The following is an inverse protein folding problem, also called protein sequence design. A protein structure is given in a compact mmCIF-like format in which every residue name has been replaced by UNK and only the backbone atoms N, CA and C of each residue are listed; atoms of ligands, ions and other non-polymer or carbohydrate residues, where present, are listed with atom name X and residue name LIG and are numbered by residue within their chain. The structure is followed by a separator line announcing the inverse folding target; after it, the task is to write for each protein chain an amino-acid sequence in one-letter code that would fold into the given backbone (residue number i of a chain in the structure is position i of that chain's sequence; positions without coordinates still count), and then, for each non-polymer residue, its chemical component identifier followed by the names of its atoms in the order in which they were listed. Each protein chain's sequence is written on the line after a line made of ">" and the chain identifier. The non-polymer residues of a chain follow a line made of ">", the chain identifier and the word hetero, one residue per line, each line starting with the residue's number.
data_IF_146381221528
#
_entry.id   IF_146381221528
#
_cell.length_a   1.000
_cell.length_b   1.000
_cell.length_c   1.000
_cell.angle_alpha   90.00
_cell.angle_beta   90.00
_cell.angle_gamma   90.00
#
_symmetry.space_group_name_H-M   'P 1'
#
loop_
_entity.id
_entity.type
_entity.pdbx_description
1 polymer ?
#
# COMPACT_ATOMS: atom_id res chain seq x y z
N UNK A 1 15.52 24.21 -0.89
CA UNK A 1 14.63 22.57 -0.89
C UNK A 1 15.00 21.78 0.17
N UNK A 2 13.59 21.61 0.93
CA UNK A 2 13.80 20.42 2.08
C UNK A 2 14.94 19.86 2.60
N UNK A 3 15.29 19.42 2.85
CA UNK A 3 16.26 17.91 2.69
C UNK A 3 15.71 16.90 3.04
N UNK A 4 14.08 16.68 3.25
CA UNK A 4 12.97 15.57 3.50
C UNK A 4 11.94 16.59 2.91
N UNK A 5 11.64 15.20 2.01
CA UNK A 5 9.77 15.46 1.85
C UNK A 5 9.04 16.27 2.44
N UNK A 6 8.13 16.98 2.90
CA UNK A 6 7.22 17.75 3.80
C UNK A 6 5.77 18.03 2.89
N UNK A 7 5.27 17.66 4.00
CA UNK A 7 3.81 18.44 3.50
C UNK A 7 3.72 19.91 3.85
N UNK A 8 2.64 20.30 3.78
CA UNK A 8 2.38 21.76 3.72
C UNK A 8 2.16 22.06 5.11
N UNK A 9 2.15 23.15 6.07
CA UNK A 9 1.72 23.42 7.07
C UNK A 9 -0.26 22.75 7.24
N UNK A 10 -0.32 23.26 6.33
CA UNK A 10 -1.91 23.29 5.62
C UNK A 10 -2.27 21.92 6.11
N UNK A 11 -1.54 21.38 4.97
CA UNK A 11 -1.90 19.40 5.31
C UNK A 11 -1.95 18.93 6.06
N UNK A 12 -0.91 19.46 7.01
CA UNK A 12 -0.56 18.91 8.69
C UNK A 12 -1.61 19.06 8.90
N UNK A 13 -2.17 20.11 9.31
CA UNK A 13 -3.17 21.18 10.46
C UNK A 13 -4.91 20.20 9.68
N UNK A 14 -4.95 20.04 8.64
CA UNK A 14 -5.73 19.49 7.72
C UNK A 14 -5.99 18.02 8.59
N UNK A 15 -5.01 17.32 8.42
CA UNK A 15 -4.93 15.77 9.30
C UNK A 15 -5.20 16.18 10.46
N UNK A 16 -4.48 17.11 11.20
CA UNK A 16 -4.51 17.32 12.97
C UNK A 16 -6.45 17.43 13.63
N UNK A 17 -6.88 18.08 12.68
CA UNK A 17 -8.10 18.61 12.89
C UNK A 17 -9.01 16.93 12.35
N UNK A 18 -8.69 16.64 11.49
CA UNK A 18 -9.40 14.97 11.34
C UNK A 18 -9.41 14.25 12.15
N UNK A 19 -8.31 14.35 13.21
CA UNK A 19 -7.67 13.33 13.83
C UNK A 19 -8.42 13.81 15.05
N UNK A 20 -8.57 15.35 15.82
CA UNK A 20 -9.11 15.87 16.61
C UNK A 20 -10.61 15.28 16.37
N UNK A 21 -11.45 15.26 15.32
CA UNK A 21 -12.82 15.25 15.02
C UNK A 21 -13.22 13.92 15.51
N UNK A 22 -12.42 12.98 15.28
CA UNK A 22 -12.15 11.66 15.43
C UNK A 22 -12.45 11.21 17.14
N UNK A 23 -11.33 11.96 17.62
CA UNK A 23 -11.20 11.64 19.03
C UNK A 23 -12.56 12.62 19.77
N UNK A 24 -12.73 13.71 19.17
CA UNK A 24 -14.05 14.28 19.91
C UNK A 24 -15.68 12.69 19.51
N UNK A 25 -15.83 12.35 18.55
CA UNK A 25 -16.77 11.57 18.22
C UNK A 25 -16.16 10.53 19.00
N UNK A 26 -15.29 9.97 19.38
CA UNK A 26 -15.16 8.50 20.09
C UNK A 26 -15.41 8.82 21.89
N UNK A 27 -15.33 9.84 21.59
CA UNK A 27 -14.73 10.74 23.62
C UNK A 27 -14.22 10.20 23.94
N UNK A 28 -13.00 10.36 23.71
CA UNK A 28 -11.52 10.32 24.24
C UNK A 28 -10.62 11.38 24.05
N UNK A 29 -9.80 11.61 25.48
CA UNK A 29 -9.10 13.35 25.51
C UNK A 29 -7.84 12.89 25.18
N UNK A 30 -7.56 11.53 25.14
CA UNK A 30 -5.36 11.48 23.93
C UNK A 30 -6.25 10.53 22.90
N UNK A 31 -5.09 10.67 22.21
CA UNK A 31 -4.73 9.77 21.15
C UNK A 31 -3.30 9.10 21.48
N UNK A 32 -3.29 8.03 21.21
CA UNK A 32 -1.48 7.81 21.15
C UNK A 32 -1.96 6.65 19.47
N UNK A 33 -0.94 7.28 18.98
CA UNK A 33 -0.90 6.96 17.33
C UNK A 33 0.73 6.00 18.09
N UNK A 34 0.91 4.83 17.49
CA UNK A 34 1.90 3.78 17.81
C UNK A 34 2.36 3.11 16.35
N UNK A 35 3.41 2.92 16.34
CA UNK A 35 3.79 2.16 15.50
C UNK A 35 5.68 1.69 15.77
N UNK A 36 5.72 0.51 15.41
CA UNK A 36 7.21 -0.14 15.04
C UNK A 36 7.40 -1.54 13.93
N UNK A 37 8.94 -1.01 14.04
CA UNK A 37 9.29 -1.34 12.71
C UNK A 37 8.48 -1.71 10.94
N UNK A 38 8.27 -0.22 11.13
CA UNK A 38 7.47 -0.32 9.62
C UNK A 38 5.79 -0.17 9.62
N UNK A 39 5.52 -1.02 10.63
CA UNK A 39 4.32 -1.06 10.79
C UNK A 39 3.82 0.14 11.67
N UNK A 40 2.42 0.29 11.31
CA UNK A 40 1.92 1.14 12.07
C UNK A 40 1.88 2.81 11.69
N UNK A 41 1.17 3.27 10.31
CA UNK A 41 1.95 4.33 9.75
C UNK A 41 0.97 5.72 9.91
N UNK A 42 -0.14 5.23 11.07
CA UNK A 42 -0.67 6.69 11.99
C UNK A 42 0.65 7.23 12.02
N UNK A 43 1.50 7.11 12.83
CA UNK A 43 2.87 7.82 13.55
C UNK A 43 3.36 8.74 12.44
N UNK A 44 3.75 8.03 11.00
CA UNK A 44 3.93 8.47 9.46
C UNK A 44 3.38 9.53 9.34
N UNK A 45 1.86 8.93 8.87
CA UNK A 45 0.83 9.98 8.50
C UNK A 45 0.52 11.78 9.49
N UNK A 46 0.53 11.17 10.82
CA UNK A 46 0.70 12.66 11.75
C UNK A 46 1.84 13.21 11.92
N UNK A 47 2.86 12.70 12.32
CA UNK A 47 4.14 13.74 12.36
C UNK A 47 5.07 13.49 11.16
N UNK A 48 4.87 12.83 10.39
CA UNK A 48 5.66 12.58 9.88
C UNK A 48 7.10 11.77 9.57
N UNK A 49 7.19 11.31 10.84
CA UNK A 49 8.53 10.61 11.32
C UNK A 49 7.76 8.87 10.95
N UNK A 50 8.63 8.38 9.91
CA UNK A 50 8.44 6.87 9.73
C UNK A 50 9.00 6.01 10.43
N UNK A 51 7.88 5.15 11.26
CA UNK A 51 8.71 4.76 12.78
C UNK A 51 9.58 3.64 12.35
N UNK A 52 10.20 3.58 12.50
CA UNK A 52 11.94 2.92 12.30
C UNK A 52 11.70 1.47 12.73
N UNK A 53 11.48 2.25 14.59
CA UNK A 53 11.56 1.00 15.04
C UNK A 53 10.46 1.74 16.16
N UNK A 54 9.99 1.55 17.52
CA UNK A 54 8.86 1.74 18.39
C UNK A 54 8.85 3.15 18.50
N UNK A 55 7.92 3.76 17.85
CA UNK A 55 6.99 5.16 18.38
C UNK A 55 6.44 5.45 18.90
N UNK A 56 5.61 6.20 19.88
CA UNK A 56 4.29 6.68 20.01
C UNK A 56 4.20 8.24 20.13
N UNK A 57 3.56 8.49 19.45
CA UNK A 57 2.96 10.02 19.31
C UNK A 57 1.59 9.75 20.08
N UNK A 58 1.86 11.08 21.30
CA UNK A 58 0.33 11.07 21.94
C UNK A 58 0.24 12.68 21.56
N UNK A 59 -1.02 12.81 20.79
CA UNK A 59 -2.01 13.72 20.42
C UNK A 59 -3.08 13.86 21.28
N UNK A 60 -3.14 15.11 21.82
CA UNK A 60 -3.55 16.02 23.10
C UNK A 60 -4.43 17.19 22.27
N UNK A 61 -5.39 17.48 22.09
CA UNK A 61 -6.52 18.85 21.63
C UNK A 61 -5.40 19.88 22.40
N UNK A 62 -5.38 20.48 21.25
CA UNK A 62 -4.94 22.29 21.99
C UNK A 62 -3.30 22.51 22.29
N UNK A 63 -3.01 21.18 22.77
CA UNK A 63 -1.29 21.00 23.45
C UNK A 63 -0.26 21.04 21.53
N UNK A 64 0.97 20.85 22.02
CA UNK A 64 1.94 20.64 21.38
C UNK A 64 1.66 18.64 21.14
N UNK A 65 2.02 18.00 20.02
CA UNK A 65 2.16 16.77 20.40
C UNK A 65 3.62 16.18 20.89
N UNK A 66 3.49 15.18 21.51
CA UNK A 66 4.85 14.69 22.26
C UNK A 66 4.69 12.99 21.72
N UNK A 67 5.84 12.98 20.49
CA UNK A 67 6.47 11.63 19.79
C UNK A 67 8.12 11.47 20.76
N UNK A 68 7.56 10.28 21.54
CA UNK A 68 8.35 9.04 21.90
C UNK A 68 9.35 8.44 21.35
N UNK A 69 10.40 8.71 20.68
CA UNK A 69 11.04 7.28 20.34
C UNK A 69 12.18 6.76 20.90
N UNK A 70 11.83 5.73 20.54
CA UNK A 70 12.67 4.36 21.65
C UNK A 70 14.17 4.24 21.16
N UNK A 71 14.74 4.37 20.65
CA UNK A 71 16.38 4.77 20.13
C UNK A 71 17.04 5.66 20.41
N UNK A 72 17.87 5.98 21.06
CA UNK A 72 17.98 7.57 21.65
C UNK A 72 18.65 7.91 20.55
N UNK A 73 19.81 7.43 19.60
CA UNK A 73 20.30 7.66 18.29
C UNK A 73 19.27 8.23 17.25
N UNK A 74 17.95 7.67 17.44
CA UNK A 74 17.30 8.12 16.53
C UNK A 74 16.82 9.65 16.80
N UNK A 75 16.69 10.02 17.95
CA UNK A 75 16.14 11.51 18.15
C UNK A 75 16.75 12.71 17.26
N UNK A 76 18.13 13.15 17.04
CA UNK A 76 18.63 13.84 15.94
C UNK A 76 17.90 13.95 14.68
N UNK A 77 17.23 12.92 14.02
CA UNK A 77 16.96 12.85 13.14
C UNK A 77 15.27 12.99 13.14
N UNK A 78 14.77 12.52 14.29
CA UNK A 78 13.60 12.37 14.18
C UNK A 78 13.24 14.09 14.71
N UNK A 79 13.94 14.92 15.32
CA UNK A 79 13.47 16.23 15.38
C UNK A 79 13.53 16.79 14.51
N UNK A 80 14.47 16.04 13.32
CA UNK A 80 14.26 17.17 11.90
C UNK A 80 13.34 16.81 10.98
N UNK A 81 12.93 15.64 11.10
CA UNK A 81 11.47 15.11 10.52
C UNK A 81 10.44 15.54 11.58
N UNK A 82 9.79 15.53 12.34
CA UNK A 82 8.96 15.65 12.71
C UNK A 82 9.06 16.95 13.61
N UNK A 83 9.07 18.12 13.01
CA UNK A 83 9.28 19.76 13.35
C UNK A 83 8.41 19.96 14.06
N UNK A 84 6.70 19.75 13.85
CA UNK A 84 5.60 19.57 14.90
C UNK A 84 5.28 19.37 16.04
N UNK A 85 6.36 18.14 16.39
CA UNK A 85 5.97 17.25 17.53
C UNK A 85 6.95 17.73 18.59
N UNK A 86 6.94 17.58 19.72
CA UNK A 86 7.70 17.67 21.18
C UNK A 86 8.23 16.43 20.41
N UNK A 87 9.99 15.99 20.15
CA UNK A 87 10.30 14.58 20.40
C UNK A 87 11.20 14.61 21.18
N UNK A 88 10.44 13.48 22.17
CA UNK A 88 11.70 12.89 23.73
C UNK A 88 12.48 11.76 23.02
N UNK A 89 13.06 11.02 24.04
CA UNK A 89 13.45 9.95 23.70
C UNK A 89 12.13 9.42 24.90
N UNK A 90 11.84 7.55 24.37
CA UNK A 90 11.25 6.69 25.11
C UNK A 90 11.60 6.15 26.43
N UNK A 91 12.96 6.40 26.70
CA UNK A 91 13.42 5.69 28.16
C UNK A 91 13.85 4.60 27.54
N UNK A 92 14.01 3.38 28.79
CA UNK A 92 14.44 2.05 28.10
C UNK A 92 13.24 0.96 27.81
N UNK A 93 12.16 1.55 28.54
CA UNK A 93 10.86 1.19 28.08
C UNK A 93 9.54 2.13 28.02
N UNK A 94 9.56 2.43 26.28
CA UNK A 94 8.76 3.15 25.71
C UNK A 94 7.27 3.40 26.30
N UNK A 95 6.62 2.49 26.67
CA UNK A 95 5.65 2.63 27.23
C UNK A 95 5.44 2.89 28.67
N UNK A 96 6.27 2.64 29.25
CA UNK A 96 6.58 2.98 30.86
C UNK A 96 6.61 4.51 30.82
N UNK A 97 7.42 5.12 30.15
CA UNK A 97 7.48 6.77 29.66
C UNK A 97 6.00 6.86 28.90
N UNK A 98 5.67 6.84 28.70
CA UNK A 98 3.97 7.00 27.68
C UNK A 98 2.88 7.24 28.83
N UNK A 99 3.23 5.80 29.76
CA UNK A 99 2.35 5.63 30.95
C UNK A 99 2.54 6.88 32.24
N UNK A 100 3.88 7.39 32.38
CA UNK A 100 4.31 8.33 32.77
C UNK A 100 3.64 9.43 32.66
N UNK A 101 3.59 9.58 31.08
CA UNK A 101 3.02 11.22 30.54
C UNK A 101 1.74 11.11 30.49
N UNK A 102 0.81 9.90 30.18
CA UNK A 102 -0.49 9.91 30.79
C UNK A 102 -0.99 10.40 32.02
N UNK A 103 -0.34 9.56 32.97
CA UNK A 103 -1.02 9.69 34.28
C UNK A 103 -0.14 11.56 34.48
N UNK A 104 0.74 12.62 34.24
CA UNK A 104 1.35 13.67 34.21
C UNK A 104 0.04 14.07 33.49
N UNK A 105 -1.01 14.16 32.81
CA UNK A 105 -1.79 14.66 31.85
C UNK A 105 -2.80 14.15 32.52
N UNK A 106 -3.27 13.35 33.32
CA UNK A 106 -4.69 13.02 33.97
C UNK A 106 -5.34 12.60 32.88
N UNK A 107 -5.06 11.46 32.34
CA UNK A 107 -5.21 10.85 30.81
C UNK A 107 -6.46 9.40 31.93
N UNK A 108 -7.85 9.75 31.46
CA UNK A 108 -8.94 8.80 32.31
C UNK A 108 -9.55 8.12 30.65
N UNK A 109 -9.13 8.69 29.45
CA UNK A 109 -9.78 7.93 28.36
C UNK A 109 -8.78 8.07 27.20
N UNK A 110 -8.06 6.56 26.65
CA UNK A 110 -7.15 6.68 25.55
C UNK A 110 -7.79 5.91 24.20
N UNK A 111 -7.91 6.88 22.99
CA UNK A 111 -8.20 6.45 21.74
C UNK A 111 -6.78 6.00 20.97
N UNK A 112 -6.38 4.71 20.23
CA UNK A 112 -5.61 4.18 20.04
C UNK A 112 -5.91 3.99 18.85
N UNK A 113 -4.35 4.10 17.82
CA UNK A 113 -4.58 3.91 16.94
C UNK A 113 -2.73 3.12 16.19
N UNK A 114 -3.02 1.78 15.53
CA UNK A 114 -1.67 0.90 15.66
C UNK A 114 -1.42 0.11 16.27
N UNK A 115 -0.66 -0.67 16.20
CA UNK A 115 -0.52 -2.58 16.39
C UNK A 115 0.26 -2.70 17.83
N UNK A 116 -0.98 -2.27 18.61
CA UNK A 116 -0.32 -2.68 19.89
C UNK A 116 0.16 -4.04 20.35
N UNK A 117 1.17 -4.42 21.28
CA UNK A 117 1.87 -5.84 21.44
C UNK A 117 0.25 -5.83 22.65
N UNK A 118 0.30 -7.18 22.87
CA UNK A 118 -0.76 -7.58 23.83
C UNK A 118 -0.88 -7.01 25.00
N UNK A 119 0.51 -7.32 25.81
CA UNK A 119 1.36 -6.81 27.01
C UNK A 119 0.95 -5.16 27.27
N UNK A 120 1.59 -4.68 26.18
CA UNK A 120 1.67 -3.29 25.92
C UNK A 120 -0.14 -2.57 26.20
N UNK A 121 -0.97 -3.21 25.30
CA UNK A 121 -2.65 -3.00 25.43
C UNK A 121 -2.67 -3.43 27.08
N UNK A 122 -2.34 -4.36 27.63
CA UNK A 122 -2.62 -4.56 29.22
C UNK A 122 -2.60 -3.09 30.26
N UNK A 123 -0.79 -3.05 29.77
CA UNK A 123 -0.25 -2.12 30.61
C UNK A 123 -1.04 -1.13 30.39
N UNK A 124 -1.23 -0.36 29.43
CA UNK A 124 -2.15 0.68 29.30
C UNK A 124 -3.65 1.16 29.97
N UNK A 125 -4.16 -0.31 29.59
CA UNK A 125 -5.54 -0.26 30.57
C UNK A 125 -5.69 -0.60 31.72
N UNK A 126 -4.35 -0.63 32.36
CA UNK A 126 -4.55 -0.80 33.65
C UNK A 126 -3.78 0.60 34.30
N UNK A 127 -3.31 2.04 33.62
CA UNK A 127 -3.15 3.11 33.40
C UNK A 127 -3.79 4.14 33.40
N UNK A 128 -5.37 4.07 32.60
CA UNK A 128 -6.32 4.24 32.29
C UNK A 128 -7.50 4.27 32.39
N UNK A 129 -8.65 4.09 32.05
CA UNK A 129 -10.10 4.46 32.92
C UNK A 129 -10.11 3.55 31.61
N UNK A 130 -10.40 4.01 30.31
CA UNK A 130 -10.92 3.98 28.92
C UNK A 130 -9.60 3.67 27.81
N UNK A 131 -9.69 2.66 26.99
CA UNK A 131 -8.85 2.23 25.73
C UNK A 131 -9.80 2.28 24.55
N UNK A 132 -9.85 2.79 23.72
CA UNK A 132 -10.90 2.80 22.63
C UNK A 132 -9.71 2.62 21.31
N UNK A 133 -10.47 1.40 20.84
CA UNK A 133 -9.21 0.83 19.58
C UNK A 133 -9.87 2.44 17.99
N UNK A 134 -8.98 3.16 17.67
CA UNK A 134 -9.87 3.91 16.58
C UNK A 134 -8.77 3.18 15.16
N UNK A 135 -8.79 2.25 14.88
CA UNK A 135 -8.09 1.26 13.45
C UNK A 135 -9.10 1.73 12.24
N UNK A 136 -10.12 1.48 12.84
CA UNK A 136 -11.22 1.83 11.75
C UNK A 136 -11.13 3.41 11.13
N UNK A 137 -11.18 3.83 12.20
CA UNK A 137 -11.26 5.67 12.26
C UNK A 137 -10.58 5.69 11.27
N UNK A 138 -9.12 5.44 11.55
CA UNK A 138 -7.51 5.39 11.34
C UNK A 138 -7.79 5.16 9.27
N UNK A 139 -8.34 3.89 9.15
CA UNK A 139 -8.54 3.62 8.15
C UNK A 139 -9.37 4.65 7.01
N UNK A 140 -10.51 5.17 7.43
CA UNK A 140 -11.36 6.35 6.81
C UNK A 140 -11.04 7.51 6.73
N UNK A 141 -9.83 7.67 7.25
CA UNK A 141 -9.19 8.98 7.32
C UNK A 141 -8.41 9.02 6.26
N UNK A 142 -7.67 8.12 5.89
CA UNK A 142 -7.00 7.69 4.61
C UNK A 142 -7.85 7.51 3.19
N UNK A 143 -9.09 7.09 3.30
CA UNK A 143 -9.71 6.53 1.78
C UNK A 143 -9.44 7.49 1.30
N UNK A 144 -10.31 8.85 1.47
CA UNK A 144 -9.82 10.19 0.29
C UNK A 144 -8.73 10.69 0.25
N UNK A 145 -7.82 10.94 -0.28
CA UNK A 145 -6.64 11.46 -0.23
C UNK A 145 -6.71 13.39 -0.60
N UNK A 146 -5.84 13.88 0.01
CA UNK A 146 -5.14 15.37 -0.30
C UNK A 146 -4.89 15.70 -1.45
N UNK A 147 -4.82 16.53 -2.47
CA UNK A 147 -4.28 17.14 -3.31
C UNK A 147 -2.34 16.97 -3.31
N UNK A 148 -1.87 17.11 -1.91
CA UNK A 148 -0.74 16.87 -1.65
C UNK A 148 -0.32 15.88 -1.42
N UNK A 149 -1.09 14.34 -0.84
CA UNK A 149 -1.18 13.19 -0.75
C UNK A 149 -0.82 12.11 -2.61
N UNK A 150 -2.08 12.85 -2.94
CA UNK A 150 -1.82 12.15 -4.84
C UNK A 150 -0.57 12.97 -5.30
N UNK A 151 0.10 14.10 -4.86
CA UNK A 151 1.59 13.92 -5.41
C UNK A 151 2.39 12.92 -4.85
N UNK A 152 2.41 12.83 -3.68
CA UNK A 152 2.97 11.74 -3.16
C UNK A 152 2.72 10.45 -3.79
N UNK A 153 2.01 10.19 -4.01
CA UNK A 153 1.45 9.12 -5.05
C UNK A 153 2.01 9.11 -6.50
N UNK A 154 1.47 10.11 -7.10
CA UNK A 154 2.22 10.16 -8.63
C UNK A 154 4.05 10.20 -8.52
N UNK A 155 4.59 10.88 -7.71
CA UNK A 155 5.98 10.11 -7.20
C UNK A 155 6.18 8.78 -6.91
N UNK A 156 5.48 8.25 -6.16
CA UNK A 156 5.59 6.50 -5.70
C UNK A 156 5.44 5.82 -7.43
N UNK A 157 4.32 6.16 -7.92
CA UNK A 157 3.80 5.64 -9.52
C UNK A 157 5.04 5.37 -10.06
N UNK A 158 5.80 6.77 -10.34
CA UNK A 158 6.78 6.95 -11.14
C UNK A 158 8.32 6.42 -11.07
N UNK A 159 8.30 5.90 -9.43
CA UNK A 159 9.78 5.37 -9.01
C UNK A 159 9.11 3.86 -9.24
N UNK A 160 8.07 3.59 -9.15
CA UNK A 160 7.41 1.67 -9.46
C UNK A 160 8.01 1.85 -10.82
N UNK A 161 7.36 2.73 -11.92
CA UNK A 161 7.75 2.78 -13.37
C UNK A 161 8.60 2.60 -13.36
N UNK A 162 9.66 3.52 -13.01
CA UNK A 162 11.08 3.58 -13.54
C UNK A 162 11.86 1.95 -12.62
N UNK A 163 11.34 1.53 -11.70
CA UNK A 163 11.79 -0.08 -11.27
C UNK A 163 11.09 -0.87 -11.94
N UNK A 164 10.16 -1.31 -13.09
CA UNK A 164 9.88 -2.04 -13.36
C UNK A 164 10.28 -2.16 -15.02
N UNK A 165 10.80 -0.95 -15.55
CA UNK A 165 11.92 -0.75 -16.99
C UNK A 165 12.98 -1.01 -16.57
N UNK A 166 13.71 -1.22 -15.54
CA UNK A 166 15.05 -1.23 -14.96
C UNK A 166 15.23 -3.25 -14.64
N UNK A 167 13.51 -3.48 -14.42
CA UNK A 167 13.18 -4.93 -14.17
C UNK A 167 13.28 -5.66 -15.75
N UNK A 168 12.72 -4.69 -16.76
CA UNK A 168 12.60 -5.01 -18.14
C UNK A 168 13.92 -5.05 -18.37
N UNK A 169 14.86 -4.23 -18.60
CA UNK A 169 16.28 -4.05 -18.81
C UNK A 169 17.15 -5.34 -18.92
N UNK A 170 17.20 -6.18 -17.35
CA UNK A 170 17.58 -7.13 -16.24
C UNK A 170 16.69 -8.51 -16.75
N UNK A 171 15.58 -8.78 -17.66
CA UNK A 171 14.95 -9.58 -18.06
C UNK A 171 15.32 -10.21 -19.29
N UNK A 172 16.06 -11.31 -19.06
CA UNK A 172 17.21 -12.32 -20.28
C UNK A 172 17.27 -13.13 -20.50
N UNK A 173 17.23 -14.05 -21.30
CA UNK A 173 17.96 -15.72 -20.69
C UNK A 173 19.17 -15.72 -20.21
N UNK A 174 19.26 -16.43 -19.56
CA UNK A 174 20.77 -16.43 -18.31
C UNK A 174 20.61 -16.06 -16.86
N UNK A 175 19.76 -14.35 -17.15
CA UNK A 175 20.08 -13.85 -16.10
C UNK A 175 18.96 -14.73 -14.77
N UNK A 176 19.56 -14.69 -13.57
CA UNK A 176 19.09 -15.14 -12.34
C UNK A 176 17.77 -14.17 -12.13
N UNK A 177 16.69 -15.07 -11.57
CA UNK A 177 15.69 -14.21 -10.99
C UNK A 177 15.84 -13.04 -9.96
N UNK A 178 16.80 -13.64 -9.35
CA UNK A 178 17.59 -12.87 -8.15
C UNK A 178 17.83 -11.52 -8.49
N UNK A 179 18.15 -11.30 -9.85
CA UNK A 179 18.78 -10.11 -10.17
C UNK A 179 18.12 -9.08 -11.07
N UNK A 180 16.62 -9.64 -11.27
CA UNK A 180 15.44 -8.54 -11.26
C UNK A 180 14.89 -7.90 -10.30
N UNK A 181 15.42 -8.68 -8.63
CA UNK A 181 14.71 -7.81 -7.40
C UNK A 181 15.74 -6.86 -7.07
N UNK A 182 17.14 -6.92 -7.12
CA UNK A 182 18.40 -6.22 -7.10
C UNK A 182 18.24 -5.17 -8.35
N UNK A 183 17.55 -5.38 -9.35
CA UNK A 183 17.46 -4.39 -10.30
C UNK A 183 16.61 -3.33 -10.59
N UNK A 184 15.41 -3.93 -9.67
CA UNK A 184 14.24 -3.11 -9.38
C UNK A 184 14.25 -2.41 -7.94
N UNK A 185 14.92 -2.83 -7.06
CA UNK A 185 15.33 -2.09 -5.79
C UNK A 185 16.36 -0.82 -5.83
N UNK A 186 17.51 -1.43 -7.07
CA UNK A 186 18.10 -0.12 -7.07
C UNK A 186 17.60 0.89 -7.84
N UNK A 187 16.92 0.99 -8.80
CA UNK A 187 16.19 1.55 -9.25
C UNK A 187 15.31 3.12 -8.50
N UNK A 188 15.07 2.85 -7.32
CA UNK A 188 13.82 3.38 -6.56
C UNK A 188 14.64 3.54 -5.52
N UNK A 189 15.83 2.91 -4.83
CA UNK A 189 17.01 2.91 -3.99
C UNK A 189 17.24 4.34 -3.96
N UNK A 190 18.37 4.33 -5.43
CA UNK A 190 18.88 5.57 -5.61
C UNK A 190 17.90 7.01 -5.48
N UNK A 191 16.63 6.87 -5.80
CA UNK A 191 15.62 8.36 -5.81
C UNK A 191 15.00 8.39 -4.55
N UNK A 192 15.86 7.67 -3.44
CA UNK A 192 15.50 8.02 -1.72
C UNK A 192 14.01 7.13 -1.51
N UNK A 193 13.49 6.11 -2.13
CA UNK A 193 12.15 5.80 -2.10
C UNK A 193 12.73 4.07 -1.43
N UNK A 194 12.06 3.21 -0.70
CA UNK A 194 12.13 1.91 -0.48
C UNK A 194 11.31 0.87 -1.03
N UNK A 195 11.38 -0.90 -0.57
CA UNK A 195 10.33 -1.46 -1.36
C UNK A 195 9.21 -1.55 -0.31
N UNK A 196 8.61 -1.59 -0.94
CA UNK A 196 7.06 -2.10 -0.31
C UNK A 196 6.28 -3.42 -1.07
N UNK A 197 6.69 -4.33 -2.46
CA UNK A 197 6.73 -4.63 -2.92
C UNK A 197 7.50 -5.33 -3.85
N UNK A 198 7.57 -6.50 -3.90
CA UNK A 198 8.79 -6.90 -5.15
C UNK A 198 8.41 -7.88 -5.28
N UNK A 199 7.44 -8.52 -6.30
CA UNK A 199 6.90 -10.21 -6.48
C UNK A 199 6.98 -10.53 -7.95
N UNK A 200 7.67 -11.95 -8.29
CA UNK A 200 7.97 -12.13 -9.47
C UNK A 200 7.46 -13.75 -9.46
N UNK A 201 6.76 -14.08 -10.84
CA UNK A 201 6.60 -15.44 -11.49
C UNK A 201 7.53 -15.23 -12.38
N UNK A 202 8.31 -16.58 -12.71
CA UNK A 202 8.84 -16.86 -13.72
C UNK A 202 9.08 -18.52 -14.50
N UNK A 203 8.07 -18.63 -15.22
CA UNK A 203 8.02 -19.90 -15.27
C UNK A 203 7.82 -20.38 -17.18
N UNK A 204 8.20 -21.39 -17.55
CA UNK A 204 8.26 -22.02 -18.26
C UNK A 204 6.29 -21.63 -19.40
N UNK A 205 6.04 -21.05 -20.72
CA UNK A 205 4.89 -21.14 -21.10
C UNK A 205 4.54 -22.45 -21.70
N UNK A 206 5.39 -23.41 -21.93
CA UNK A 206 5.10 -24.37 -22.37
C UNK A 206 4.61 -25.79 -21.19
N UNK A 207 5.09 -25.21 -20.23
CA UNK A 207 4.52 -26.27 -18.94
C UNK A 207 4.63 -25.59 -17.68
N UNK A 208 3.66 -24.45 -17.46
CA UNK A 208 3.56 -23.67 -16.65
C UNK A 208 3.49 -24.44 -15.08
N UNK A 209 4.25 -23.30 -13.99
CA UNK A 209 3.91 -24.04 -12.63
C UNK A 209 3.64 -23.44 -12.13
N UNK A 210 3.44 -21.96 -11.66
CA UNK A 210 2.99 -20.91 -11.34
C UNK A 210 2.13 -20.08 -11.87
N UNK A 211 1.09 -19.48 -11.48
CA UNK A 211 0.09 -18.54 -11.74
C UNK A 211 -0.36 -16.97 -11.05
N UNK A 212 0.67 -16.94 -9.91
CA UNK A 212 0.81 -16.00 -9.71
C UNK A 212 1.99 -15.47 -9.09
N UNK A 213 2.54 -14.23 -8.81
CA UNK A 213 4.04 -13.48 -8.21
C UNK A 213 3.91 -14.24 -6.84
N UNK A 214 5.01 -14.79 -6.75
CA UNK A 214 5.93 -15.39 -5.06
C UNK A 214 6.56 -14.08 -4.66
N UNK A 215 6.34 -14.48 -3.22
CA UNK A 215 6.86 -13.33 -2.56
C UNK A 215 8.75 -13.42 -2.02
N UNK A 216 9.21 -14.57 -2.61
CA UNK A 216 10.46 -14.49 -2.60
C UNK A 216 10.77 -15.74 -3.50
N UNK A 217 11.85 -15.35 -4.29
CA UNK A 217 12.57 -15.38 -5.19
C UNK A 217 13.34 -16.44 -5.35
N UNK A 218 13.02 -17.74 -6.30
CA UNK A 218 13.89 -18.74 -6.39
C UNK A 218 14.55 -18.71 -6.98
N UNK A 219 16.23 -19.48 -6.66
CA UNK A 219 17.66 -19.46 -7.32
C UNK A 219 17.19 -20.14 -9.14
N UNK A 220 16.62 -19.87 -9.76
CA UNK A 220 16.20 -19.78 -11.30
C UNK A 220 17.03 -18.83 -12.33
N UNK A 221 17.19 -19.55 -13.64
CA UNK A 221 17.75 -19.00 -14.53
C UNK A 221 16.79 -18.86 -15.77
N UNK A 222 16.39 -17.60 -16.09
CA UNK A 222 15.22 -17.15 -16.75
C UNK A 222 15.96 -17.77 -18.09
N UNK A 223 15.00 -18.62 -18.58
CA UNK A 223 15.24 -19.28 -20.30
C UNK A 223 13.98 -18.77 -21.23
N UNK A 224 14.72 -18.80 -22.51
CA UNK A 224 14.03 -18.40 -24.03
C UNK A 224 12.76 -19.30 -24.04
N UNK A 225 11.24 -18.68 -23.54
CA UNK A 225 10.26 -19.39 -23.85
C UNK A 225 9.43 -19.24 -22.57
N UNK A 226 9.79 -18.80 -21.29
CA UNK A 226 9.22 -18.01 -20.48
C UNK A 226 7.93 -16.94 -20.31
N UNK A 227 7.43 -17.20 -19.14
CA UNK A 227 6.56 -15.86 -18.74
C UNK A 227 6.83 -15.35 -17.72
N UNK A 228 7.49 -13.87 -17.56
CA UNK A 228 7.54 -13.19 -16.38
C UNK A 228 6.18 -12.48 -16.09
N UNK A 229 5.46 -12.73 -14.73
CA UNK A 229 4.43 -11.91 -14.30
C UNK A 229 5.23 -11.26 -12.94
N UNK A 230 4.62 -9.71 -12.99
CA UNK A 230 5.47 -9.38 -11.69
C UNK A 230 4.47 -8.18 -10.76
N UNK A 231 4.60 -8.05 -9.94
CA UNK A 231 3.73 -6.87 -8.92
C UNK A 231 5.18 -6.13 -8.28
N UNK A 232 4.49 -4.73 -8.58
CA UNK A 232 6.10 -3.94 -8.09
C UNK A 232 5.79 -2.72 -7.08
N UNK A 233 6.07 -2.32 -5.94
CA UNK A 233 5.60 -1.47 -5.37
C UNK A 233 7.03 -0.41 -4.95
N UNK A 234 7.16 0.43 -4.98
CA UNK A 234 8.49 1.39 -4.84
C UNK A 234 7.10 2.20 -3.87
N UNK A 235 7.85 2.27 -2.41
CA UNK A 235 7.47 3.09 -1.11
C UNK A 235 8.16 4.56 -0.93
N UNK A 236 7.80 5.84 -1.53
CA UNK A 236 7.95 7.33 -1.37
C UNK A 236 7.38 7.47 0.00
N UNK A 237 7.96 7.79 1.17
CA UNK A 237 7.63 8.51 2.33
C UNK A 237 6.50 7.94 2.86
N UNK A 238 6.24 6.70 3.14
CA UNK A 238 4.88 5.90 3.11
C UNK A 238 3.71 6.14 2.23
N UNK A 239 4.02 6.22 1.14
CA UNK A 239 2.69 6.51 -0.10
C UNK A 239 3.68 5.32 -1.28
N UNK A 240 2.89 4.24 -1.81
CA UNK A 240 3.57 3.52 -2.44
C UNK A 240 2.55 3.36 -3.76
N UNK A 241 3.34 3.36 -4.97
CA UNK A 241 2.99 3.17 -6.56
C UNK A 241 2.65 1.49 -6.31
N UNK A 242 2.13 0.95 -7.05
CA UNK A 242 1.77 -0.17 -7.46
C UNK A 242 1.39 -0.56 -9.19
N UNK A 243 2.35 -1.14 -9.63
CA UNK A 243 1.93 -1.88 -11.09
C UNK A 243 2.49 -3.47 -11.17
N UNK A 244 1.89 -3.79 -11.74
CA UNK A 244 1.22 -5.21 -12.45
C UNK A 244 1.68 -5.37 -13.82
N UNK A 245 2.18 -6.43 -14.52
CA UNK A 245 2.61 -6.53 -15.62
C UNK A 245 3.01 -8.09 -16.04
N UNK A 246 2.78 -8.53 -16.98
CA UNK A 246 3.65 -9.75 -17.65
C UNK A 246 4.04 -9.72 -18.85
N UNK A 247 5.21 -10.25 -18.94
CA UNK A 247 6.19 -10.03 -20.22
C UNK A 247 6.71 -11.69 -20.45
N UNK A 248 6.74 -11.65 -21.76
CA UNK A 248 7.42 -13.04 -22.91
C UNK A 248 8.67 -13.14 -22.71
N UNK A 249 9.35 -13.97 -22.74
CA UNK A 249 10.88 -13.85 -22.75
C UNK A 249 11.32 -14.49 -23.92
N UNK A 250 12.73 -13.76 -24.97
CA UNK A 250 12.42 -14.11 -26.07
C UNK A 250 12.32 -15.32 -27.04
N UNK A 251 10.34 -14.85 -26.64
CA UNK A 251 9.89 -15.85 -27.61
C UNK A 251 8.01 -14.66 -27.61
N UNK A 252 7.48 -15.37 -28.35
CA UNK A 252 6.27 -14.75 -28.85
C UNK A 252 4.89 -15.36 -27.91
N UNK A 253 4.27 -14.64 -27.07
CA UNK A 253 3.30 -15.67 -26.34
C UNK A 253 2.55 -17.04 -26.97
N UNK A 254 2.11 -18.14 -26.25
CA UNK A 254 1.60 -18.84 -26.65
C UNK A 254 0.00 -18.68 -27.06
N UNK A 255 -0.55 -19.31 -27.67
CA UNK A 255 -2.46 -18.74 -28.07
C UNK A 255 -2.96 -18.65 -26.53
N UNK A 256 -2.29 -19.36 -25.68
CA UNK A 256 -2.63 -20.00 -24.56
C UNK A 256 -2.42 -18.33 -23.69
N UNK A 257 -1.38 -17.90 -23.83
CA UNK A 257 -1.04 -16.85 -22.60
C UNK A 257 -1.77 -15.57 -23.49
N UNK A 258 -1.69 -15.56 -24.51
CA UNK A 258 -2.52 -14.52 -25.27
C UNK A 258 -3.99 -14.31 -25.29
N UNK A 259 -4.79 -15.71 -24.64
CA UNK A 259 -5.54 -15.59 -24.31
C UNK A 259 -6.56 -15.30 -23.30
N UNK A 260 -5.17 -15.54 -21.84
CA UNK A 260 -5.15 -14.84 -20.95
C UNK A 260 -4.85 -13.30 -20.44
N UNK A 261 -4.16 -13.07 -21.45
CA UNK A 261 -4.11 -11.93 -21.26
C UNK A 261 -4.63 -10.65 -22.13
N UNK A 262 -5.23 -11.03 -22.54
CA UNK A 262 -6.64 -10.53 -23.46
C UNK A 262 -7.82 -10.50 -22.64
N UNK A 263 -8.14 -11.82 -21.81
CA UNK A 263 -8.72 -11.16 -20.83
C UNK A 263 -8.40 -10.87 -19.73
N UNK A 264 -7.66 -10.61 -18.96
CA UNK A 264 -7.05 -9.44 -18.10
C UNK A 264 -6.94 -8.40 -18.51
N UNK A 265 -6.56 -7.56 -20.13
CA UNK A 265 -6.90 -6.33 -20.38
C UNK A 265 -8.45 -6.03 -20.53
N UNK A 266 -9.28 -6.84 -21.12
CA UNK A 266 -10.82 -7.09 -20.93
C UNK A 266 -11.48 -6.43 -19.41
N UNK A 267 -11.14 -7.09 -18.40
CA UNK A 267 -11.29 -7.18 -17.39
C UNK A 267 -10.77 -5.82 -16.34
N UNK A 268 -9.29 -5.48 -17.16
CA UNK A 268 -9.31 -4.29 -16.24
C UNK A 268 -9.35 -2.98 -17.01
N UNK A 269 -10.44 -2.96 -18.57
CA UNK A 269 -10.82 -1.78 -18.98
C UNK A 269 -12.35 -1.49 -18.98
N UNK A 270 -12.76 -3.16 -18.45
CA UNK A 270 -14.42 -2.70 -17.88
C UNK A 270 -14.46 -2.52 -16.59
N UNK A 271 -13.69 -2.73 -15.74
CA UNK A 271 -13.70 -2.41 -14.31
C UNK A 271 -13.18 -1.06 -14.05
N UNK A 272 -12.05 0.11 -14.75
CA UNK A 272 -11.85 0.80 -14.74
C UNK A 272 -12.73 1.69 -15.12
N UNK A 273 -13.75 1.40 -16.38
CA UNK A 273 -15.04 2.16 -16.60
C UNK A 273 -15.78 2.12 -15.91
N UNK A 274 -15.95 1.11 -15.13
CA UNK A 274 -17.03 1.25 -13.85
C UNK A 274 -17.14 2.17 -12.38
N UNK A 275 -15.44 2.65 -12.56
CA UNK A 275 -15.04 3.62 -10.78
C UNK A 275 -15.85 4.83 -11.73
N UNK A 276 -16.36 5.49 -10.52
CA UNK A 276 -16.72 6.74 -10.67
C UNK A 276 -17.52 7.04 -9.50
N UNK A 277 -17.74 8.48 -9.17
CA UNK A 277 -17.65 8.72 -8.13
C UNK A 277 -19.42 8.50 -7.59
N UNK A 278 -19.23 7.78 -6.69
CA UNK A 278 -21.50 7.35 -5.79
C UNK A 278 -21.49 5.73 -7.22
N UNK A 279 -20.68 5.22 -7.49
CA UNK A 279 -20.06 3.56 -8.14
C UNK A 279 -20.52 3.21 -6.57
N UNK A 280 -21.43 2.02 -6.66
CA UNK A 280 -21.10 1.20 -5.70
C UNK A 280 -20.18 -0.37 -5.92
N UNK A 281 -19.47 -0.57 -4.68
CA UNK A 281 -18.75 -1.84 -4.97
C UNK A 281 -19.32 -2.79 -5.77
N UNK A 282 -20.54 -3.48 -5.54
CA UNK A 282 -20.96 -4.42 -6.71
C UNK A 282 -21.12 -4.19 -7.96
N UNK A 283 -20.89 -2.97 -8.53
CA UNK A 283 -20.92 -2.35 -10.08
C UNK A 283 -19.43 -2.82 -10.17
N UNK A 284 -18.47 -2.46 -9.53
CA UNK A 284 -17.15 -2.74 -9.92
C UNK A 284 -17.01 -4.63 -9.92
N UNK A 285 -17.79 -5.16 -8.94
CA UNK A 285 -17.37 -6.75 -8.87
C UNK A 285 -18.30 -7.45 -10.40
N UNK A 286 -19.40 -6.74 -10.87
CA UNK A 286 -20.39 -7.28 -12.01
C UNK A 286 -19.50 -6.91 -13.33
N UNK A 287 -18.60 -5.73 -13.53
CA UNK A 287 -17.73 -5.69 -14.28
C UNK A 287 -16.84 -6.50 -14.21
N UNK A 288 -16.24 -7.47 -13.63
CA UNK A 288 -15.46 -8.19 -13.34
C UNK A 288 -15.80 -9.50 -14.11
N UNK A 289 -17.07 -9.35 -14.38
CA UNK A 289 -17.47 -10.44 -14.84
C UNK A 289 -17.26 -11.23 -16.27
N UNK A 290 -16.33 -10.30 -16.98
CA UNK A 290 -15.92 -10.71 -18.20
C UNK A 290 -14.57 -12.01 -18.08
N UNK A 291 -14.10 -11.70 -16.92
CA UNK A 291 -13.01 -12.84 -16.39
C UNK A 291 -13.87 -14.37 -16.66
N UNK A 292 -14.94 -14.29 -16.32
CA UNK A 292 -16.15 -15.65 -15.94
C UNK A 292 -16.21 -16.19 -17.44
N UNK A 293 -16.70 -15.39 -18.04
CA UNK A 293 -16.97 -15.41 -19.37
C UNK A 293 -15.86 -15.51 -20.32
N UNK A 294 -14.76 -15.35 -19.72
CA UNK A 294 -14.02 -15.72 -20.97
C UNK A 294 -13.28 -17.46 -20.46
N UNK A 295 -14.08 -17.83 -19.57
CA UNK A 295 -13.70 -19.50 -18.91
C UNK A 295 -12.58 -19.04 -18.23
N UNK A 296 -11.98 -18.49 -17.50
CA UNK A 296 -10.94 -18.12 -16.85
C UNK A 296 -11.77 -17.70 -15.17
N UNK A 297 -10.83 -17.19 -14.11
CA UNK A 297 -11.05 -17.50 -12.99
C UNK A 297 -9.72 -16.22 -12.24
N UNK A 298 -9.71 -16.18 -10.96
CA UNK A 298 -8.25 -15.37 -10.05
C UNK A 298 -8.04 -15.90 -9.31
N UNK A 299 -7.14 -15.54 -8.58
CA UNK A 299 -6.53 -15.88 -7.48
C UNK A 299 -6.37 -15.27 -6.08
N UNK A 300 -6.62 -13.83 -6.39
CA UNK A 300 -6.19 -12.48 -5.54
C UNK A 300 -7.31 -11.51 -5.88
N UNK A 301 -7.97 -10.44 -5.15
CA UNK A 301 -8.38 -9.72 -5.26
C UNK A 301 -7.77 -8.75 -6.79
N UNK A 302 -9.28 -8.16 -7.05
CA UNK A 302 -9.08 -7.15 -8.15
C UNK A 302 -9.00 -5.91 -8.46
N UNK A 303 -9.60 -5.42 -7.04
CA UNK A 303 -9.67 -3.87 -7.09
C UNK A 303 -9.36 -3.78 -5.24
N UNK A 304 -8.39 -2.93 -5.14
CA UNK A 304 -8.36 -2.41 -3.67
C UNK A 304 -7.86 -0.98 -3.37
N UNK A 305 -8.49 -0.08 -2.45
CA UNK A 305 -7.95 0.74 -1.92
C UNK A 305 -6.58 1.20 -1.99
N UNK A 306 -5.83 2.25 -2.15
CA UNK A 306 -4.40 1.90 -1.79
C UNK A 306 -3.62 3.69 -1.32
N UNK A 307 -2.91 3.14 -0.74
CA UNK A 307 -2.11 4.65 -0.56
C UNK A 307 -1.21 4.52 0.85
N UNK A 308 0.02 3.85 0.60
CA UNK A 308 1.30 3.33 1.97
C UNK A 308 0.31 1.81 2.79
N UNK A 309 0.04 0.98 1.72
CA UNK A 309 -0.41 -0.32 2.60
C UNK A 309 -2.24 -0.43 1.57
N UNK A 310 -3.00 -1.53 1.54
CA UNK A 310 -4.31 -1.72 1.47
C UNK A 310 -5.07 -1.16 2.23
N UNK A 311 -6.52 -0.39 1.66
CA UNK A 311 -7.00 -0.30 2.25
C UNK A 311 -8.75 -0.36 1.22
N UNK A 312 -9.89 -0.28 2.07
CA UNK A 312 -11.02 -0.85 1.42
C UNK A 312 -11.37 0.53 0.35
N UNK A 313 -11.98 -0.10 -0.93
CA UNK A 313 -12.65 -1.82 -0.87
C UNK A 313 -12.08 -2.40 -1.01
N UNK A 314 -11.80 -3.84 -1.12
CA UNK A 314 -11.13 -4.87 -1.35
C UNK A 314 -12.11 -5.95 -2.44
N UNK A 315 -11.58 -6.00 -3.54
CA UNK A 315 -13.47 -7.22 -4.19
C UNK A 315 -12.22 -7.71 -5.16
N UNK A 316 -12.89 -9.00 -5.07
CA UNK A 316 -12.90 -10.23 -6.27
C UNK A 316 -13.66 -10.17 -7.36
N UNK A 317 -14.27 -11.25 -7.79
CA UNK A 317 -15.16 -11.88 -9.05
C UNK A 317 -16.21 -12.36 -7.97
N UNK A 318 -17.77 -12.50 -8.31
CA UNK A 318 -18.69 -13.06 -7.93
C UNK A 318 -18.32 -14.63 -7.35
N UNK A 319 -17.56 -15.26 -7.99
CA UNK A 319 -17.61 -16.48 -7.69
C UNK A 319 -16.49 -16.79 -6.98
N UNK A 320 -15.30 -16.00 -6.92
CA UNK A 320 -14.06 -16.05 -6.09
C UNK A 320 -13.95 -14.77 -5.10
N UNK A 321 -14.91 -14.51 -4.39
CA UNK A 321 -14.09 -13.40 -3.28
C UNK A 321 -14.25 -14.18 -1.69
N UNK A 322 -13.42 -13.85 -1.18
CA UNK A 322 -12.87 -14.06 0.17
C UNK A 322 -13.64 -13.43 0.91
N UNK A 323 -14.26 -12.21 0.67
CA UNK A 323 -15.18 -10.98 1.78
C UNK A 323 -16.80 -11.00 0.97
N UNK A 324 -17.65 -10.75 1.67
CA UNK A 324 -18.42 -10.05 1.40
C UNK A 324 -18.35 -8.80 0.68
N UNK A 325 -19.07 -8.71 -0.33
CA UNK A 325 -18.73 -7.32 -1.00
C UNK A 325 -19.33 -6.06 -0.47
N UNK A 326 -18.48 -5.30 0.12
CA UNK A 326 -19.12 -4.27 1.31
C UNK A 326 -20.02 -3.35 0.71
N UNK A 327 -20.88 -2.81 1.55
CA UNK A 327 -21.81 -1.55 1.50
C UNK A 327 -20.77 0.07 1.80
N UNK A 328 -20.14 0.09 0.47
CA UNK A 328 -19.46 1.02 -0.38
C UNK A 328 -19.77 1.89 -1.17
N UNK A 329 -19.52 3.21 -1.17
CA UNK A 329 -19.43 3.90 -2.59
C UNK A 329 -17.87 4.22 -3.31
N UNK A 330 -17.67 4.40 -4.47
CA UNK A 330 -16.43 5.19 -4.11
C UNK A 330 -16.72 6.99 -4.55
N UNK A 331 -15.55 7.10 -4.00
CA UNK A 331 -15.39 8.52 -3.98
C UNK A 331 -14.27 9.22 -4.53
N UNK A 332 -15.17 10.62 -4.72
CA UNK A 332 -13.45 11.70 -5.64
C UNK A 332 -11.90 11.59 -4.58
N UNK A 333 -11.06 11.11 -5.13
CA UNK A 333 -10.38 11.71 -4.13
C UNK A 333 -9.72 9.99 -4.10
N UNK A 334 -10.39 8.61 -3.76
CA UNK A 334 -9.80 7.88 -3.67
C UNK A 334 -8.97 7.70 -4.33
N UNK A 335 -7.75 6.93 -3.83
CA UNK A 335 -6.84 5.75 -4.85
C UNK A 335 -7.01 4.28 -5.09
N UNK A 336 -7.30 3.78 -5.74
CA UNK A 336 -7.68 2.57 -6.01
C UNK A 336 -6.33 1.36 -7.25
N UNK A 337 -6.16 0.41 -6.71
CA UNK A 337 -5.50 -0.48 -7.56
C UNK A 337 -6.16 -1.19 -8.36
N UNK A 338 -6.44 -1.25 -9.65
CA UNK A 338 -6.93 -2.58 -10.31
C UNK A 338 -6.11 -3.08 -10.78
N UNK A 339 -6.25 -4.24 -10.87
CA UNK A 339 -5.17 -6.07 -10.75
C UNK A 339 -5.52 -6.84 -11.49
N UNK A 340 -6.18 -6.99 -12.56
CA UNK A 340 -6.75 -8.26 -12.59
C UNK A 340 -5.58 -9.72 -12.97
N UNK A 341 -5.99 -10.49 -11.51
CA UNK A 341 -4.57 -11.37 -11.88
C UNK A 341 -5.81 -12.43 -12.57
N UNK A 342 -5.38 -12.88 -13.83
CA UNK A 342 -6.22 -14.27 -14.31
C UNK A 342 -5.93 -15.14 -14.73
N UNK A 343 -6.25 -16.24 -13.70
CA UNK A 343 -5.58 -17.71 -13.97
C UNK A 343 -6.72 -18.66 -15.04
N UNK A 344 -5.49 -19.62 -14.62
CA UNK A 344 -6.81 -21.31 -15.15
C UNK A 344 -7.05 -21.49 -14.07
N UNK A 345 -8.58 -22.66 -14.60
CA UNK A 345 -8.81 -23.12 -12.95
C UNK A 345 -8.11 -24.25 -12.42
N UNK A 346 -7.33 -24.30 -13.05
CA UNK A 346 -6.41 -25.66 -12.79
C UNK A 346 -4.86 -25.01 -11.84
N UNK A 347 -4.99 -23.93 -11.74
CA UNK A 347 -4.29 -23.02 -10.95
C UNK A 347 -2.77 -23.12 -11.22
N UNK A 348 -2.85 -23.32 -12.50
CA UNK A 348 -1.00 -23.54 -12.93
C UNK A 348 -0.42 -22.50 -14.08
N UNK A 349 -1.19 -21.78 -14.96
CA UNK A 349 -0.99 -20.69 -15.52
C UNK A 349 -1.67 -19.28 -15.00
N UNK A 350 -0.62 -18.07 -15.22
CA UNK A 350 -1.76 -16.99 -14.99
C UNK A 350 -0.56 -15.89 -15.64
N UNK A 351 -1.71 -14.42 -15.76
CA UNK A 351 -1.15 -13.70 -16.25
C UNK A 351 -1.51 -12.20 -14.93
N UNK A 352 -0.44 -11.36 -15.01
CA UNK A 352 -1.76 -10.00 -14.30
C UNK A 352 -1.40 -8.95 -15.74
N UNK A 353 -2.09 -7.83 -15.52
CA UNK A 353 -1.86 -7.26 -16.01
C UNK A 353 -2.87 -5.28 -14.32
N UNK A 354 -2.31 -4.89 -14.50
CA UNK A 354 -2.53 -3.70 -13.88
C UNK A 354 -1.96 -2.44 -12.90
N UNK A 355 -2.49 -1.74 -12.46
CA UNK A 355 -1.70 -0.32 -12.01
C UNK A 355 -3.00 0.73 -10.71
N UNK A 356 -2.27 1.03 -10.01
CA UNK A 356 -2.76 2.27 -9.04
C UNK A 356 -3.00 3.49 -9.99
N UNK A 357 -4.25 3.72 -9.60
CA UNK A 357 -4.70 5.14 -10.28
C UNK A 357 -5.48 5.91 -9.13
N UNK A 358 -6.22 6.89 -9.10
CA UNK A 358 -6.96 7.78 -8.49
C UNK A 358 -8.49 8.26 -9.28
N UNK A 359 -9.08 8.42 -8.10
CA UNK A 359 -11.00 8.57 -9.20
C UNK A 359 -10.72 10.19 -8.61
N UNK A 360 -11.26 11.17 -10.27
CA UNK A 360 -11.90 12.37 -10.28
C UNK A 360 -13.55 12.31 -10.05
N UNK A 361 -13.77 13.93 -10.64
CA UNK A 361 -15.06 13.57 -10.91
C UNK A 361 -15.49 13.20 -12.30
N UNK A 362 -14.76 12.78 -13.00
CA UNK A 362 -14.49 12.15 -14.53
C UNK A 362 -14.65 10.59 -14.23
N UNK A 363 -13.87 9.98 -13.24
CA UNK A 363 -14.13 8.86 -13.01
C UNK A 363 -12.18 8.61 -12.76
N UNK A 364 -11.97 7.56 -12.65
CA UNK A 364 -10.73 6.45 -12.46
C UNK A 364 -9.76 7.09 -13.68
N UNK A 365 -8.32 7.63 -13.02
CA UNK A 365 -7.23 7.85 -13.67
C UNK A 365 -6.07 7.53 -13.03
N UNK A 366 -4.92 6.57 -14.38
CA UNK A 366 -3.91 5.93 -14.35
C UNK A 366 -2.83 6.99 -13.41
N UNK A 367 -2.28 6.75 -12.66
CA UNK A 367 -0.93 7.16 -11.78
C UNK A 367 0.30 6.70 -12.59
N UNK A 368 -0.14 5.80 -13.02
CA UNK A 368 1.62 5.40 -14.25
C UNK A 368 1.78 5.22 -15.30
N UNK A 369 2.64 5.65 -15.76
CA UNK A 369 3.01 5.79 -16.93
C UNK A 369 3.55 4.67 -18.20
N UNK A 370 4.06 3.99 -17.39
CA UNK A 370 4.59 2.25 -18.10
C UNK A 370 3.91 1.65 -18.81
N UNK A 371 3.89 1.66 -20.14
CA UNK A 371 2.69 0.86 -21.10
C UNK A 371 2.37 -0.38 -20.49
N UNK A 372 0.97 -0.56 -20.71
CA UNK A 372 0.10 -1.58 -20.59
C UNK A 372 0.02 -2.84 -21.90
N UNK A 373 0.01 -4.22 -21.82
CA UNK A 373 0.32 -5.06 -22.71
C UNK A 373 1.31 -6.15 -22.56
N UNK A 374 0.98 -7.05 -23.23
CA UNK A 374 1.87 -8.34 -23.56
C UNK A 374 3.22 -8.30 -24.30
N UNK A 375 4.31 -7.69 -23.27
CA UNK A 375 5.60 -7.54 -24.13
C UNK A 375 6.44 -8.61 -24.30
N UNK A 376 7.25 -8.62 -25.22
CA UNK A 376 8.38 -9.83 -25.58
C UNK A 376 9.72 -8.95 -24.75
N UNK A 377 10.18 -9.50 -24.21
CA UNK A 377 11.50 -9.26 -23.48
C UNK A 377 12.73 -9.86 -24.43
N UNK A 378 13.94 -9.57 -24.74
CA UNK A 378 15.69 -9.94 -25.03
C UNK A 378 15.37 -10.27 -26.33
#
# INVERSE_FOLDING_TARGET
>A
MSEYPRFSPAELARRRSAVEETMAKAGVSHLLAYGASGVGGAVGWISEWPATHEAALLVTPGEQDVLLVQHYNHLPNARRIATDADVRWGGPDTVTSLIDLLGARGTTSLGVMGPLRFAQHQRLSEAVDTVVALDADYVRLRLVKSAEEIDRLREAARLTDAAVAAMTDAARPGADVRALAAATEGAYLAAGATNQIHYFAVTAMADPQMCVPGQFEPARLIQAGDVLTCEISANYWGYSGQLLRTFTIASDPTPHYAALHGAADAAFDAITASIRPGAHASEIVDASGVIEEAGFTIFDDLVHGYGGGYLPPVLGTRSRSHRPIPDMRIEEGMCLVVQPNVITTDEKSGVQTGQMGWVDAQGWHSLHDFPRGLVRLG
#
